data_IF_756814687443
#
_entry.id   IF_756814687443
#
_cell.length_a   1.000
_cell.length_b   1.000
_cell.length_c   1.000
_cell.angle_alpha   90.00
_cell.angle_beta   90.00
_cell.angle_gamma   90.00
#
_symmetry.space_group_name_H-M   'P 1'
#
loop_
_entity.id
_entity.type
_entity.pdbx_description
1 polymer ?
#
# COMPACT_ATOMS: atom_id res chain seq x y z
N UNK A 1 14.49 23.84 21.88
CA UNK A 1 13.15 24.18 22.05
C UNK A 1 12.51 24.52 20.72
N UNK A 2 11.97 23.17 20.16
CA UNK A 2 11.48 23.08 18.94
C UNK A 2 10.39 24.14 18.72
N UNK A 3 10.36 24.70 17.49
CA UNK A 3 9.33 25.77 17.75
C UNK A 3 7.99 25.27 17.98
N UNK A 4 7.01 25.66 18.40
CA UNK A 4 5.56 25.38 17.99
C UNK A 4 5.13 25.39 16.49
N UNK A 5 5.65 25.90 15.60
CA UNK A 5 5.53 25.66 14.23
C UNK A 5 5.62 24.32 13.67
N UNK A 6 6.72 23.74 14.30
CA UNK A 6 7.66 22.61 14.14
C UNK A 6 6.87 21.31 14.59
N UNK A 7 5.93 21.55 15.79
CA UNK A 7 5.24 20.69 16.89
C UNK A 7 3.88 20.33 15.72
N UNK A 8 3.04 21.73 15.49
CA UNK A 8 2.28 22.17 14.54
C UNK A 8 2.04 21.12 13.19
N UNK A 9 3.28 21.28 13.02
CA UNK A 9 3.07 20.49 11.29
C UNK A 9 3.31 19.23 11.17
N UNK A 10 3.94 18.47 12.57
CA UNK A 10 3.70 16.93 12.75
C UNK A 10 2.79 16.63 13.06
N UNK A 11 1.84 16.94 13.89
CA UNK A 11 0.79 17.02 14.20
C UNK A 11 -0.59 16.69 13.24
N UNK A 12 -0.51 17.72 12.13
CA UNK A 12 -1.06 17.65 10.67
C UNK A 12 -0.27 16.90 9.62
N UNK A 13 0.45 16.52 9.93
CA UNK A 13 0.93 14.44 8.96
C UNK A 13 0.96 13.96 9.28
N UNK A 14 0.74 13.78 10.90
CA UNK A 14 0.20 12.50 11.59
C UNK A 14 -1.34 12.12 11.39
N UNK A 15 -2.30 13.46 11.31
CA UNK A 15 -3.62 13.58 11.06
C UNK A 15 -3.89 13.15 9.57
N UNK A 16 -3.25 13.71 8.43
CA UNK A 16 -3.11 13.12 7.14
C UNK A 16 -3.03 12.17 6.97
N UNK A 17 -1.73 11.21 7.81
CA UNK A 17 -1.70 9.69 7.35
C UNK A 17 -2.61 8.88 8.56
N UNK A 18 -2.91 9.10 8.96
CA UNK A 18 -4.52 8.04 10.17
C UNK A 18 -5.47 8.40 8.61
N UNK A 19 -5.98 9.80 8.04
CA UNK A 19 -6.80 9.33 6.94
C UNK A 19 -6.54 9.22 5.77
N UNK A 20 -5.15 8.91 5.39
CA UNK A 20 -4.60 8.26 4.37
C UNK A 20 -4.68 6.63 4.92
N UNK A 21 -4.69 5.74 6.06
CA UNK A 21 -4.58 4.98 6.27
C UNK A 21 -5.82 4.39 6.19
N UNK A 22 -7.03 5.17 7.12
CA UNK A 22 -8.60 5.00 6.69
C UNK A 22 -9.36 4.53 5.12
N UNK A 23 -8.74 5.92 4.45
CA UNK A 23 -8.82 5.40 2.93
C UNK A 23 -8.25 4.36 1.95
N UNK A 24 -6.78 3.68 2.70
CA UNK A 24 -6.42 2.37 2.27
C UNK A 24 -6.91 1.35 2.67
N UNK A 25 -7.60 1.04 4.04
CA UNK A 25 -8.26 -0.05 4.41
C UNK A 25 -9.91 0.14 3.48
N UNK A 26 -10.64 0.94 3.34
CA UNK A 26 -11.59 0.57 2.34
C UNK A 26 -11.64 0.22 0.96
N UNK A 27 -10.27 0.84 0.17
CA UNK A 27 -9.86 0.66 -0.90
C UNK A 27 -9.51 -1.01 -0.94
N UNK A 28 -8.83 -1.81 0.29
CA UNK A 28 -8.69 -2.85 -0.02
C UNK A 28 -10.08 -3.63 0.54
N UNK A 29 -11.24 -3.22 1.16
CA UNK A 29 -12.28 -4.08 1.02
C UNK A 29 -13.31 -3.82 -0.26
N UNK A 30 -12.63 -2.49 -1.27
CA UNK A 30 -13.43 -2.69 -2.75
C UNK A 30 -12.84 -3.97 -3.27
N UNK A 31 -11.56 -3.77 -3.37
CA UNK A 31 -10.87 -4.23 -4.01
C UNK A 31 -10.80 -5.78 -3.95
N UNK A 32 -10.77 -6.44 -2.37
CA UNK A 32 -11.60 -7.67 -2.11
C UNK A 32 -12.74 -8.13 -3.09
N UNK A 33 -13.82 -7.16 -2.63
CA UNK A 33 -14.86 -7.46 -3.51
C UNK A 33 -15.46 -7.77 -4.60
N UNK A 34 -14.38 -7.07 -5.29
CA UNK A 34 -14.11 -7.19 -7.05
C UNK A 34 -13.56 -8.73 -7.28
N UNK A 35 -12.62 -9.01 -6.43
CA UNK A 35 -12.03 -10.13 -7.06
C UNK A 35 -12.44 -11.53 -6.78
N UNK A 36 -12.94 -12.67 -7.74
CA UNK A 36 -13.18 -13.98 -7.53
C UNK A 36 -12.39 -14.67 -6.83
N UNK A 37 -11.23 -13.87 -5.95
CA UNK A 37 -10.24 -15.20 -5.21
C UNK A 37 -10.08 -13.84 -4.10
N UNK A 38 -9.76 -14.70 -2.65
CA UNK A 38 -9.32 -13.96 -2.07
C UNK A 38 -8.32 -13.49 -1.91
N UNK A 39 -7.94 -12.09 -1.89
CA UNK A 39 -6.60 -11.25 -1.90
C UNK A 39 -5.87 -11.39 -0.72
N UNK A 40 -4.57 -11.36 -0.69
CA UNK A 40 -3.29 -11.76 0.49
C UNK A 40 -2.66 -10.59 0.37
N UNK A 41 -2.68 -9.86 1.67
CA UNK A 41 -1.91 -8.43 2.27
C UNK A 41 -0.92 -8.69 2.51
N UNK A 42 0.46 -8.11 1.94
CA UNK A 42 1.93 -8.96 2.06
C UNK A 42 2.70 -7.54 2.21
N UNK A 43 3.16 -7.52 3.53
CA UNK A 43 4.46 -6.79 3.54
C UNK A 43 5.51 -6.94 3.11
N UNK A 44 6.64 -6.57 2.10
CA UNK A 44 7.78 -7.40 1.37
C UNK A 44 9.31 -6.46 1.97
N UNK A 45 10.54 -7.29 1.91
CA UNK A 45 11.16 -6.64 1.52
C UNK A 45 11.70 -5.96 0.22
N UNK A 46 12.18 -4.88 0.10
CA UNK A 46 12.21 -4.06 -1.25
C UNK A 46 13.74 -4.43 -1.96
N UNK A 47 14.53 -5.43 -1.30
CA UNK A 47 16.13 -5.32 -1.60
C UNK A 47 17.12 -4.62 -1.83
N UNK A 48 16.51 -3.33 -1.37
CA UNK A 48 17.82 -2.32 -1.49
C UNK A 48 18.95 -2.27 -0.36
N UNK A 49 19.55 -2.41 0.00
CA UNK A 49 20.83 -2.20 0.63
C UNK A 49 20.59 -1.26 1.68
N UNK A 50 20.40 0.23 1.23
CA UNK A 50 19.97 1.64 2.46
C UNK A 50 18.47 1.88 2.74
N UNK A 51 17.44 0.63 2.10
CA UNK A 51 16.37 1.12 2.47
C UNK A 51 16.06 0.94 4.43
N UNK A 52 15.79 1.75 4.70
CA UNK A 52 15.26 2.05 5.98
C UNK A 52 13.99 1.44 6.58
N UNK A 53 13.10 1.87 5.47
CA UNK A 53 11.46 1.96 5.49
C UNK A 53 10.76 0.56 5.50
N UNK A 54 11.83 -0.35 5.09
CA UNK A 54 11.11 -1.64 4.82
C UNK A 54 10.34 -2.41 5.95
N UNK A 55 9.48 -3.46 5.89
CA UNK A 55 9.14 -4.06 4.62
C UNK A 55 8.01 -2.79 4.18
N UNK A 56 7.94 -2.94 2.74
CA UNK A 56 6.62 -2.12 1.73
C UNK A 56 5.69 -3.10 2.15
N UNK A 57 4.61 -2.09 1.39
CA UNK A 57 2.94 -2.61 1.10
C UNK A 57 2.08 -2.29 2.66
N UNK A 58 1.19 -2.69 2.54
CA UNK A 58 0.81 -4.04 2.16
C UNK A 58 0.55 -4.14 0.33
N UNK A 59 0.71 -5.27 -0.10
CA UNK A 59 0.85 -4.96 -1.54
C UNK A 59 -0.09 -6.64 -1.77
N UNK A 60 -1.19 -6.39 -2.54
CA UNK A 60 -1.92 -7.49 -2.92
C UNK A 60 -1.66 -9.06 -3.82
N UNK A 61 -1.82 -9.84 -3.24
CA UNK A 61 -1.45 -10.99 -3.58
C UNK A 61 -2.37 -12.00 -3.78
N UNK A 62 -2.49 -12.71 -4.96
CA UNK A 62 -3.11 -14.13 -4.91
C UNK A 62 -2.62 -15.30 -4.78
N UNK A 63 -3.12 -16.56 -3.99
CA UNK A 63 -2.77 -17.83 -4.09
C UNK A 63 -3.57 -18.32 -5.10
N UNK A 64 -2.26 -19.22 -5.98
CA UNK A 64 -3.23 -19.85 -7.43
C UNK A 64 -1.65 -21.14 -7.62
N UNK A 65 -2.47 -21.91 -7.88
CA UNK A 65 -1.96 -23.56 -8.42
C UNK A 65 -1.30 -23.24 -9.79
N UNK A 66 0.00 -23.57 -10.05
CA UNK A 66 0.32 -24.00 -11.27
C UNK A 66 1.19 -25.00 -11.44
N UNK A 67 1.25 -25.67 -12.21
CA UNK A 67 1.95 -27.23 -11.79
C UNK A 67 1.74 -28.05 -11.20
N UNK A 68 0.74 -28.01 -10.38
CA UNK A 68 0.75 -28.88 -9.12
C UNK A 68 0.79 -28.01 -7.53
N UNK A 69 1.23 -27.00 -7.52
CA UNK A 69 2.10 -26.56 -6.90
C UNK A 69 1.33 -24.72 -6.70
N UNK A 70 1.16 -24.77 -5.25
CA UNK A 70 0.70 -23.20 -4.80
C UNK A 70 2.16 -22.06 -4.94
N UNK A 71 1.52 -21.07 -5.72
CA UNK A 71 2.68 -19.94 -6.13
C UNK A 71 1.92 -18.94 -5.59
N UNK A 72 2.52 -17.79 -4.93
CA UNK A 72 1.92 -16.59 -4.72
C UNK A 72 2.26 -15.39 -6.19
N UNK A 73 0.96 -15.22 -6.26
CA UNK A 73 1.01 -14.04 -7.55
C UNK A 73 1.05 -12.74 -7.11
N UNK A 74 1.74 -11.41 -7.22
CA UNK A 74 2.02 -10.11 -7.38
C UNK A 74 0.56 -9.56 -8.02
N UNK A 75 -0.23 -9.01 -7.51
CA UNK A 75 -1.53 -8.29 -8.28
C UNK A 75 -0.80 -6.86 -8.83
N UNK A 76 0.63 -6.60 -9.12
CA UNK A 76 1.27 -5.28 -9.07
C UNK A 76 1.57 -4.56 -10.51
N UNK A 77 2.30 -4.42 -11.17
CA UNK A 77 3.16 -3.56 -12.06
C UNK A 77 3.01 -5.27 -13.40
N UNK A 78 2.32 -4.77 -14.30
CA UNK A 78 2.27 -5.93 -15.32
C UNK A 78 1.60 -7.18 -15.02
N UNK A 79 0.68 -6.94 -14.01
CA UNK A 79 -0.34 -7.89 -13.53
C UNK A 79 -1.54 -7.85 -14.27
N UNK A 80 -2.11 -8.72 -14.69
CA UNK A 80 -3.72 -8.72 -15.47
C UNK A 80 -4.39 -9.61 -14.95
N UNK A 81 -5.93 -9.73 -15.43
CA UNK A 81 -6.93 -10.75 -14.17
C UNK A 81 -6.61 -11.63 -15.12
N UNK A 82 -6.37 -12.73 -14.85
CA UNK A 82 -6.54 -14.09 -15.28
C UNK A 82 -8.05 -14.31 -16.37
N UNK A 83 -8.62 -15.18 -17.11
CA UNK A 83 -10.41 -15.41 -17.47
C UNK A 83 -11.29 -15.79 -16.02
N UNK A 84 -12.11 -15.36 -16.27
CA UNK A 84 -13.21 -15.56 -15.22
C UNK A 84 -13.20 -14.32 -14.23
N UNK A 85 -12.49 -13.61 -14.64
CA UNK A 85 -12.70 -11.96 -13.64
C UNK A 85 -14.01 -11.32 -14.52
N UNK A 86 -15.11 -11.37 -13.59
CA UNK A 86 -16.23 -10.53 -14.36
C UNK A 86 -16.05 -9.50 -14.23
N UNK A 87 -15.27 -8.50 -14.03
CA UNK A 87 -14.82 -6.92 -13.26
C UNK A 87 -13.71 -6.91 -13.69
N UNK A 88 -12.79 -6.79 -14.48
CA UNK A 88 -11.38 -6.87 -14.91
C UNK A 88 -11.21 -5.36 -14.85
N UNK A 89 -12.04 -4.73 -15.54
CA UNK A 89 -11.41 -3.10 -15.67
C UNK A 89 -11.32 -2.60 -14.36
N UNK A 90 -13.08 -2.58 -13.69
CA UNK A 90 -13.05 -1.76 -11.97
C UNK A 90 -11.95 -2.28 -11.52
N UNK A 91 -11.88 -3.49 -11.08
CA UNK A 91 -10.35 -4.26 -10.64
C UNK A 91 -9.50 -3.55 -10.61
N UNK A 92 -8.85 -2.91 -11.62
CA UNK A 92 -7.76 -2.71 -12.60
C UNK A 92 -7.81 -1.15 -12.09
N UNK A 93 -8.79 -0.43 -12.37
CA UNK A 93 -9.05 0.97 -11.23
C UNK A 93 -9.45 1.46 -9.96
N UNK A 94 -9.73 0.21 -9.26
CA UNK A 94 -9.23 -0.11 -8.00
C UNK A 94 -7.83 -1.01 -7.41
N UNK A 95 -7.63 -0.99 -8.54
CA UNK A 95 -5.81 -1.34 -7.75
C UNK A 95 -5.09 -0.16 -8.08
N UNK A 96 -5.23 0.59 -9.25
CA UNK A 96 -4.44 1.57 -9.64
C UNK A 96 -4.73 2.92 -8.02
N UNK A 97 -5.49 2.70 -8.05
CA UNK A 97 -6.25 3.67 -6.96
C UNK A 97 -5.68 3.46 -5.74
N UNK A 98 -6.03 2.17 -5.30
CA UNK A 98 -4.97 1.55 -3.91
C UNK A 98 -3.50 1.79 -4.12
N UNK A 99 -3.06 1.48 -5.53
CA UNK A 99 -1.52 1.79 -5.74
C UNK A 99 -0.88 3.39 -5.47
N UNK A 100 -1.72 4.59 -5.96
CA UNK A 100 -1.50 5.77 -5.60
C UNK A 100 -1.83 6.03 -3.82
N UNK A 101 -2.83 5.74 -3.27
CA UNK A 101 -2.78 5.78 -2.28
C UNK A 101 -1.42 5.84 -1.38
N UNK A 102 -0.98 4.00 -1.63
CA UNK A 102 0.32 3.52 -0.89
C UNK A 102 1.24 4.18 -1.33
N UNK A 103 1.58 4.77 -2.25
CA UNK A 103 2.77 5.90 -2.48
C UNK A 103 2.44 7.01 -2.12
N UNK A 104 1.22 7.93 -1.83
CA UNK A 104 1.50 8.64 -1.27
C UNK A 104 1.24 8.28 0.21
N UNK A 105 1.24 7.21 0.81
CA UNK A 105 1.40 6.91 2.64
C UNK A 105 3.14 6.42 2.30
N UNK A 106 3.54 5.97 1.65
CA UNK A 106 5.12 6.37 1.80
C UNK A 106 5.99 7.25 1.72
N UNK A 107 5.24 8.26 0.67
CA UNK A 107 5.69 9.30 0.63
C UNK A 107 6.07 10.63 1.75
N UNK A 108 4.66 10.12 2.47
CA UNK A 108 3.96 10.77 3.84
C UNK A 108 4.86 10.38 5.59
N UNK A 109 4.83 9.06 5.20
CA UNK A 109 5.98 8.60 6.51
C UNK A 109 7.46 8.63 5.92
N UNK A 110 7.83 9.13 4.33
CA UNK A 110 8.92 10.26 4.78
C UNK A 110 9.14 11.40 5.08
N UNK A 111 7.91 12.28 4.77
CA UNK A 111 8.64 13.60 5.69
C UNK A 111 7.77 13.29 7.17
N UNK A 112 7.22 12.40 7.52
CA UNK A 112 6.76 12.45 9.14
C UNK A 112 8.40 12.01 9.34
N UNK A 113 9.14 11.12 8.89
CA UNK A 113 10.59 10.82 9.57
C UNK A 113 11.21 11.77 9.29
N UNK A 114 11.19 12.96 8.86
CA UNK A 114 12.16 13.93 8.83
C UNK A 114 12.09 14.81 9.55
N UNK A 115 10.62 15.06 10.07
CA UNK A 115 10.11 16.00 10.74
C UNK A 115 10.26 15.78 12.12
N UNK A 116 10.14 14.79 12.32
CA UNK A 116 10.84 14.34 13.64
C UNK A 116 12.02 13.89 14.11
N UNK A 117 13.26 13.78 12.87
CA UNK A 117 14.49 13.86 12.72
C UNK A 117 15.05 15.22 12.96
N UNK A 118 14.10 16.17 13.09
CA UNK A 118 13.85 18.13 13.23
C UNK A 118 14.22 18.46 14.42
N UNK A 119 13.23 17.61 14.95
CA UNK A 119 12.64 17.88 16.65
C UNK A 119 13.39 16.97 17.47
N UNK A 120 13.99 15.78 17.09
CA UNK A 120 15.35 15.30 17.59
C UNK A 120 16.29 16.06 18.19
#
# INVERSE_FOLDING_TARGET
>A
MPSEALAKALARLEAELADLEARLEEERKALEALSPLPIYWRRVRCGKERCRKCPHGPYPYLKVKKGGRWRWKYLGKGWQPPEGFVRPREFLEALARYRALLRRREALLERLAEAERALS
#
